data_IF_526896479081
#
_entry.id   IF_526896479081
#
_cell.length_a   1.000
_cell.length_b   1.000
_cell.length_c   1.000
_cell.angle_alpha   90.00
_cell.angle_beta   90.00
_cell.angle_gamma   90.00
#
_symmetry.space_group_name_H-M   'P 1'
#
loop_
_entity.id
_entity.type
_entity.pdbx_description
1 polymer ?
#
# COMPACT_ATOMS: atom_id res chain seq x y z
N UNK A 1 13.23 27.73 -0.49
CA UNK A 1 12.88 28.04 -1.92
C UNK A 1 13.39 27.07 -2.34
N UNK A 2 12.14 26.70 -3.95
CA UNK A 2 12.37 25.04 -4.47
C UNK A 2 13.80 25.93 -5.72
N UNK A 3 14.59 25.32 -5.49
CA UNK A 3 16.17 26.28 -6.02
C UNK A 3 16.25 25.75 -7.67
N UNK A 4 15.52 24.81 -8.16
CA UNK A 4 15.09 24.40 -9.35
C UNK A 4 14.08 25.19 -10.31
N UNK A 5 14.08 26.38 -10.80
CA UNK A 5 13.78 27.21 -11.60
C UNK A 5 12.52 26.73 -12.90
N UNK A 6 13.59 25.75 -13.59
CA UNK A 6 12.96 24.50 -14.52
C UNK A 6 11.81 24.04 -14.10
N UNK A 7 11.64 23.23 -12.92
CA UNK A 7 10.97 22.72 -12.34
C UNK A 7 9.65 23.63 -11.76
N UNK A 8 9.97 24.48 -11.42
CA UNK A 8 9.08 25.51 -10.93
C UNK A 8 7.94 25.78 -12.05
N UNK A 9 8.68 26.04 -13.17
CA UNK A 9 8.21 26.77 -14.85
C UNK A 9 6.77 25.83 -15.31
N UNK A 10 7.48 24.66 -14.93
CA UNK A 10 6.90 23.28 -15.56
C UNK A 10 5.68 23.06 -14.40
N UNK A 11 5.72 23.04 -13.21
CA UNK A 11 4.90 23.40 -12.08
C UNK A 11 3.69 24.03 -12.14
N UNK A 12 4.04 25.62 -12.73
CA UNK A 12 2.95 26.50 -12.89
C UNK A 12 1.92 26.35 -14.24
N UNK A 13 2.79 25.72 -15.34
CA UNK A 13 2.36 25.61 -17.07
C UNK A 13 1.22 24.06 -17.13
N UNK A 14 1.41 23.70 -15.97
CA UNK A 14 0.64 22.41 -15.71
C UNK A 14 -0.37 22.30 -14.92
N UNK A 15 -0.33 23.26 -13.61
CA UNK A 15 -1.35 23.80 -13.09
C UNK A 15 -2.09 24.80 -13.46
N UNK A 16 -1.96 25.67 -14.34
CA UNK A 16 -2.28 26.69 -15.33
C UNK A 16 -3.79 25.75 -16.50
N UNK A 17 -2.70 24.80 -16.94
CA UNK A 17 -3.28 23.54 -18.08
C UNK A 17 -4.27 22.63 -17.52
N UNK A 18 -4.40 22.33 -16.00
CA UNK A 18 -5.26 22.04 -15.18
C UNK A 18 -6.26 22.19 -14.37
N UNK A 19 -6.45 23.88 -14.54
CA UNK A 19 -7.21 24.58 -13.31
C UNK A 19 -6.69 24.29 -12.14
N UNK A 20 -5.55 23.35 -11.95
CA UNK A 20 -5.60 23.20 -9.81
C UNK A 20 -4.04 23.73 -9.80
N UNK A 21 -4.53 24.33 -8.64
CA UNK A 21 -3.14 25.06 -7.74
C UNK A 21 -2.05 24.33 -7.85
N UNK A 22 -0.82 24.43 -7.84
CA UNK A 22 0.30 23.90 -8.13
C UNK A 22 0.67 22.50 -6.96
N UNK A 23 0.31 23.48 -5.72
CA UNK A 23 0.37 22.92 -4.62
C UNK A 23 -0.28 20.86 -4.21
N UNK A 24 -1.43 21.18 -4.62
CA UNK A 24 -2.83 20.05 -5.04
C UNK A 24 -2.08 19.09 -5.73
N UNK A 25 -1.15 19.81 -7.11
CA UNK A 25 -0.08 18.73 -8.18
C UNK A 25 0.47 17.91 -7.45
N UNK A 26 1.14 19.04 -6.66
CA UNK A 26 2.54 17.90 -5.79
C UNK A 26 2.05 17.16 -5.03
N UNK A 27 0.82 17.61 -3.85
CA UNK A 27 0.09 16.52 -3.24
C UNK A 27 -0.19 15.45 -3.76
N UNK A 28 -0.94 15.58 -4.82
CA UNK A 28 -1.43 14.13 -5.42
C UNK A 28 0.03 13.41 -5.94
N UNK A 29 1.12 13.97 -6.40
CA UNK A 29 2.36 13.18 -6.73
C UNK A 29 2.98 12.72 -5.75
N UNK A 30 3.45 13.52 -4.93
CA UNK A 30 3.68 12.70 -2.71
C UNK A 30 2.65 11.71 -2.72
N UNK A 31 1.69 12.04 -2.88
CA UNK A 31 0.55 10.79 -2.65
C UNK A 31 0.56 9.47 -2.76
N UNK A 32 0.54 9.49 -4.61
CA UNK A 32 1.08 8.51 -5.31
C UNK A 32 2.51 7.89 -5.12
N UNK A 33 3.19 8.59 -4.78
CA UNK A 33 4.94 8.22 -4.70
C UNK A 33 4.74 7.67 -3.06
N UNK A 34 4.04 8.05 -2.20
CA UNK A 34 4.07 7.43 -1.11
C UNK A 34 3.30 5.92 -0.90
N UNK A 35 2.42 5.77 -1.94
CA UNK A 35 1.82 4.83 -1.70
C UNK A 35 2.27 3.66 -2.66
N UNK A 36 2.85 4.15 -3.63
CA UNK A 36 3.99 3.24 -4.29
C UNK A 36 5.33 2.34 -3.59
N UNK A 37 5.55 3.21 -2.94
CA UNK A 37 6.71 2.88 -1.59
C UNK A 37 6.06 2.47 -0.50
N UNK A 38 4.86 2.30 -0.10
CA UNK A 38 4.54 1.79 0.65
C UNK A 38 4.24 0.50 0.20
N UNK A 39 3.58 -0.01 -0.66
CA UNK A 39 3.67 -1.56 -1.61
C UNK A 39 5.02 -1.92 -1.95
N UNK A 40 6.00 -1.59 -2.39
CA UNK A 40 7.37 -1.97 -2.49
C UNK A 40 8.03 -2.00 -0.80
N UNK A 41 7.75 -1.72 0.01
CA UNK A 41 8.08 -1.66 1.26
C UNK A 41 7.23 -2.68 2.19
N UNK A 42 6.35 -2.75 1.74
CA UNK A 42 5.45 -3.97 2.64
C UNK A 42 5.60 -5.45 1.75
N UNK A 43 5.84 -5.24 0.48
CA UNK A 43 6.55 -6.61 -0.27
C UNK A 43 7.83 -7.25 0.13
N UNK A 44 8.61 -5.98 0.26
CA UNK A 44 10.38 -6.32 0.79
C UNK A 44 9.58 -6.84 2.08
N UNK A 45 8.98 -6.76 2.89
CA UNK A 45 8.96 -6.86 4.27
C UNK A 45 8.27 -8.42 4.29
N UNK A 46 7.22 -8.36 3.71
CA UNK A 46 6.55 -9.96 4.03
C UNK A 46 7.01 -10.86 2.88
N UNK A 47 8.34 -10.18 1.75
CA UNK A 47 9.34 -11.71 1.85
C UNK A 47 10.61 -11.63 2.63
N UNK A 48 10.92 -11.09 3.28
CA UNK A 48 11.88 -11.10 4.55
C UNK A 48 11.19 -11.76 5.35
N UNK A 49 9.76 -11.42 6.04
CA UNK A 49 9.21 -12.50 6.77
C UNK A 49 8.81 -14.12 6.50
N UNK A 50 8.87 -14.19 5.21
CA UNK A 50 8.64 -15.48 4.75
C UNK A 50 9.70 -16.22 4.34
N UNK A 51 10.47 -15.68 4.21
CA UNK A 51 12.42 -16.15 4.48
C UNK A 51 12.46 -16.61 5.90
N UNK A 52 12.17 -15.83 6.72
CA UNK A 52 12.44 -16.02 8.18
C UNK A 52 11.59 -17.01 8.70
N UNK A 53 9.96 -17.27 7.99
CA UNK A 53 8.89 -18.25 8.92
C UNK A 53 9.50 -20.13 7.68
N UNK A 54 9.56 -19.75 6.80
CA UNK A 54 10.43 -21.11 5.89
C UNK A 54 11.48 -21.40 6.78
N UNK A 55 12.37 -20.42 6.98
CA UNK A 55 13.70 -20.81 7.88
C UNK A 55 13.38 -21.76 9.45
N UNK A 56 12.19 -21.34 9.94
CA UNK A 56 12.02 -21.75 11.46
C UNK A 56 10.78 -23.25 10.77
N UNK A 57 10.79 -23.94 10.12
CA UNK A 57 10.37 -24.95 9.10
C UNK A 57 8.60 -24.54 8.93
N UNK A 58 8.27 -23.32 9.45
CA UNK A 58 6.76 -22.83 8.24
C UNK A 58 5.95 -24.12 9.16
N UNK A 59 4.58 -23.56 9.50
CA UNK A 59 3.76 -24.36 9.57
C UNK A 59 2.38 -24.23 8.40
N UNK A 60 1.40 -25.34 7.90
CA UNK A 60 0.50 -25.64 7.08
C UNK A 60 -0.30 -24.43 7.35
N UNK A 61 -1.01 -23.71 6.22
CA UNK A 61 -1.95 -22.49 6.23
C UNK A 61 -3.10 -23.03 7.17
N UNK A 62 -3.67 -24.40 6.77
CA UNK A 62 -4.51 -24.93 7.73
C UNK A 62 -4.44 -25.08 9.41
N UNK A 63 -2.59 -25.35 9.74
CA UNK A 63 -2.90 -25.22 11.01
C UNK A 63 -3.21 -23.89 11.63
N UNK A 64 -2.67 -22.75 10.68
CA UNK A 64 -2.78 -21.41 11.15
C UNK A 64 -4.25 -20.93 11.03
N UNK A 65 -4.81 -20.96 10.01
CA UNK A 65 -6.02 -20.54 9.95
C UNK A 65 -7.30 -21.54 11.36
N UNK A 66 -6.91 -22.76 11.46
CA UNK A 66 -7.23 -23.59 12.48
C UNK A 66 -7.00 -22.73 14.44
N UNK A 67 -5.52 -22.60 14.30
CA UNK A 67 -5.29 -21.59 15.79
C UNK A 67 -5.86 -20.01 15.35
N UNK A 68 -6.40 -19.72 14.71
CA UNK A 68 -7.26 -18.25 14.47
C UNK A 68 -8.47 -18.26 14.30
N UNK A 69 -9.03 -19.15 14.81
CA UNK A 69 -10.22 -19.70 14.43
C UNK A 69 -11.42 -19.20 13.09
N UNK A 70 -10.53 -19.41 11.96
CA UNK A 70 -10.86 -18.72 10.89
C UNK A 70 -10.79 -20.31 10.03
N UNK A 71 -12.01 -21.17 10.73
CA UNK A 71 -11.88 -22.49 9.80
C UNK A 71 -12.99 -21.65 8.13
N UNK A 72 -12.95 -22.86 7.76
CA UNK A 72 -13.50 -22.81 5.85
C UNK A 72 -14.86 -22.96 6.28
N UNK A 73 -15.65 -22.78 7.49
CA UNK A 73 -17.09 -23.66 7.95
C UNK A 73 -17.52 -22.51 8.59
N UNK A 74 -16.93 -21.44 9.02
CA UNK A 74 -17.58 -20.43 9.79
C UNK A 74 -18.25 -19.56 9.07
N UNK A 75 -19.62 -20.51 8.27
CA UNK A 75 -20.67 -19.64 7.43
C UNK A 75 -21.74 -18.47 8.61
N UNK A 76 -22.12 -17.58 8.68
CA UNK A 76 -22.28 -16.77 9.17
C UNK A 76 -23.73 -17.39 9.58
N UNK A 77 -24.15 -18.22 10.64
CA UNK A 77 -25.40 -18.41 11.26
C UNK A 77 -26.34 -17.14 10.74
N UNK A 78 -27.19 -17.58 9.73
CA UNK A 78 -28.20 -16.59 9.23
C UNK A 78 -29.13 -16.81 10.56
N UNK A 79 -29.69 -15.36 11.07
CA UNK A 79 -30.88 -15.78 12.41
C UNK A 79 -32.01 -16.55 11.34
N UNK A 80 -32.65 -17.08 11.41
CA UNK A 80 -34.03 -17.22 11.17
C UNK A 80 -35.08 -16.51 11.68
N UNK A 81 -35.32 -16.09 10.80
CA UNK A 81 -36.55 -15.04 10.92
C UNK A 81 -38.07 -15.99 10.93
#
# INVERSE_FOLDING_TARGET
MFDDEELYTALKVEAAKTHRPAKDLVADALALLFESTREEHDTILMRARMRGYARQGGAPVEKILAELGLTKDAAPARPAQ
#
